data_IF_222337081058
#
_entry.id   IF_222337081058
#
_cell.length_a   1.000
_cell.length_b   1.000
_cell.length_c   1.000
_cell.angle_alpha   90.00
_cell.angle_beta   90.00
_cell.angle_gamma   90.00
#
_symmetry.space_group_name_H-M   'P 1'
#
loop_
_entity.id
_entity.type
_entity.pdbx_description
1 polymer ?
#
# COMPACT_ATOMS: atom_id res chain seq x y z
N UNK A 1 -18.02 -26.24 25.37
CA UNK A 1 -17.62 -25.80 24.01
C UNK A 1 -16.06 -26.45 23.85
N UNK A 2 -16.52 -27.43 22.94
CA UNK A 2 -15.26 -28.11 22.42
C UNK A 2 -14.62 -27.22 21.16
N UNK A 3 -12.96 -27.37 21.13
CA UNK A 3 -12.37 -26.98 19.52
C UNK A 3 -12.50 -28.05 18.93
N UNK A 4 -12.96 -27.80 17.61
CA UNK A 4 -13.06 -28.71 16.11
C UNK A 4 -11.55 -28.41 15.11
N UNK A 5 -11.48 -26.95 14.58
CA UNK A 5 -10.39 -27.24 13.60
C UNK A 5 -10.64 -25.74 13.48
N UNK A 6 -9.50 -25.26 12.66
CA UNK A 6 -8.92 -23.98 12.47
C UNK A 6 -9.21 -23.70 10.53
N UNK A 7 -9.81 -22.62 10.46
CA UNK A 7 -9.85 -22.71 9.02
C UNK A 7 -8.97 -21.12 8.59
N UNK A 8 -8.48 -21.03 7.57
CA UNK A 8 -7.74 -19.87 6.99
C UNK A 8 -8.34 -18.73 6.06
N UNK A 9 -9.75 -19.14 5.30
CA UNK A 9 -10.49 -18.70 4.77
C UNK A 9 -12.19 -18.65 5.75
N UNK A 10 -12.66 -17.39 6.21
CA UNK A 10 -13.65 -16.88 6.98
C UNK A 10 -15.00 -17.66 6.24
N UNK A 11 -15.28 -16.91 4.75
CA UNK A 11 -16.31 -17.50 4.11
C UNK A 11 -16.75 -18.88 3.96
N UNK A 12 -15.39 -20.21 3.72
CA UNK A 12 -15.26 -21.37 4.05
C UNK A 12 -15.65 -21.99 5.20
N UNK A 13 -15.24 -21.64 6.02
CA UNK A 13 -15.62 -22.06 7.57
C UNK A 13 -17.21 -21.68 8.38
N UNK A 14 -17.51 -19.98 7.64
CA UNK A 14 -19.03 -19.94 7.86
C UNK A 14 -19.91 -20.99 6.79
N UNK A 15 -19.54 -21.16 5.61
CA UNK A 15 -20.49 -22.35 4.81
C UNK A 15 -20.29 -23.97 5.20
N UNK A 16 -19.66 -23.99 6.45
CA UNK A 16 -19.89 -25.81 7.11
C UNK A 16 -20.94 -24.87 8.04
N UNK A 17 -20.31 -23.74 9.07
CA UNK A 17 -21.11 -23.66 10.14
C UNK A 17 -22.52 -23.54 9.31
N UNK A 18 -23.21 -23.06 8.68
CA UNK A 18 -24.31 -22.71 8.01
C UNK A 18 -24.99 -24.20 7.63
N UNK A 19 -24.09 -24.95 6.94
CA UNK A 19 -24.14 -26.24 6.73
C UNK A 19 -24.91 -27.11 8.01
N UNK A 20 -23.80 -27.21 9.05
CA UNK A 20 -24.14 -27.89 10.34
C UNK A 20 -25.89 -27.14 10.59
N UNK A 21 -25.85 -26.13 10.72
CA UNK A 21 -27.23 -25.13 11.07
C UNK A 21 -28.52 -25.87 10.83
N UNK A 22 -28.32 -26.18 9.54
CA UNK A 22 -29.40 -26.37 8.79
C UNK A 22 -29.47 -28.38 8.93
N UNK A 23 -28.49 -28.60 9.46
CA UNK A 23 -28.33 -30.14 10.15
C UNK A 23 -28.94 -29.80 11.93
N UNK A 24 -29.03 -28.65 12.28
CA UNK A 24 -29.42 -29.03 13.67
C UNK A 24 -28.49 -28.51 14.49
N UNK A 25 -27.13 -28.08 14.27
CA UNK A 25 -26.68 -28.67 15.04
C UNK A 25 -25.75 -27.09 15.33
N UNK A 26 -25.27 -26.36 16.14
CA UNK A 26 -24.62 -25.30 16.56
C UNK A 26 -23.47 -24.84 16.80
N UNK A 27 -22.95 -24.33 15.77
CA UNK A 27 -21.47 -23.98 15.54
C UNK A 27 -20.77 -22.70 15.98
N UNK A 28 -19.98 -22.50 16.46
CA UNK A 28 -19.49 -21.01 16.57
C UNK A 28 -18.32 -21.07 15.78
N UNK A 29 -17.98 -19.66 15.60
CA UNK A 29 -16.51 -19.41 15.05
C UNK A 29 -15.97 -18.06 16.04
N UNK A 30 -14.77 -18.59 16.33
CA UNK A 30 -13.55 -17.29 17.11
C UNK A 30 -12.22 -17.23 16.32
N UNK A 31 -11.92 -16.13 16.12
CA UNK A 31 -11.05 -15.32 15.67
C UNK A 31 -9.08 -16.23 16.35
N UNK A 32 -8.52 -17.26 15.60
CA UNK A 32 -7.46 -17.51 16.92
C UNK A 32 -6.29 -16.36 16.41
N UNK A 33 -6.04 -15.68 15.83
CA UNK A 33 -4.59 -14.48 15.82
C UNK A 33 -4.34 -15.65 14.05
N UNK A 34 -3.18 -14.52 13.65
CA UNK A 34 -3.17 -14.55 11.97
C UNK A 34 -3.93 -15.15 10.99
N UNK A 35 -5.02 -14.55 11.47
CA UNK A 35 -5.84 -14.75 10.40
C UNK A 35 -6.77 -15.83 9.79
N UNK A 36 -6.48 -16.88 11.12
CA UNK A 36 -7.12 -17.92 11.31
C UNK A 36 -7.98 -17.93 12.19
N UNK A 37 -9.13 -18.90 12.05
CA UNK A 37 -10.86 -18.79 12.47
C UNK A 37 -10.82 -20.27 13.00
N UNK A 38 -10.93 -20.01 14.37
CA UNK A 38 -11.39 -21.78 15.25
C UNK A 38 -12.96 -21.99 15.01
N UNK A 39 -13.18 -23.29 15.01
CA UNK A 39 -14.88 -23.45 15.05
C UNK A 39 -14.98 -24.23 16.15
N UNK A 40 -15.95 -23.97 17.29
CA UNK A 40 -16.23 -24.28 18.05
C UNK A 40 -18.01 -25.61 18.44
N UNK A 41 -18.04 -26.36 19.04
CA UNK A 41 -18.92 -27.17 19.33
C UNK A 41 -19.42 -27.03 20.36
N UNK A 42 -21.07 -26.67 20.45
CA UNK A 42 -21.62 -26.37 22.13
C UNK A 42 -21.71 -27.68 22.66
N UNK A 43 -22.33 -28.51 21.86
CA UNK A 43 -23.02 -30.00 22.57
C UNK A 43 -21.95 -30.89 21.67
N UNK A 44 -21.33 -31.44 22.61
CA UNK A 44 -20.78 -32.68 23.08
C UNK A 44 -21.07 -34.10 22.33
N UNK A 45 -22.39 -34.17 22.43
CA UNK A 45 -22.94 -35.71 21.84
C UNK A 45 -23.06 -35.54 20.61
N UNK A 46 -22.57 -34.62 19.75
CA UNK A 46 -22.68 -34.53 18.33
C UNK A 46 -21.30 -34.68 18.11
N UNK A 47 -20.38 -34.44 18.66
CA UNK A 47 -18.52 -34.07 17.58
C UNK A 47 -18.60 -35.46 16.79
N UNK A 48 -19.37 -36.60 17.31
CA UNK A 48 -18.55 -38.02 16.12
C UNK A 48 -19.30 -37.42 14.49
N UNK A 49 -20.80 -36.97 14.70
CA UNK A 49 -20.82 -36.74 13.33
C UNK A 49 -20.30 -35.68 12.76
N UNK A 50 -19.99 -34.59 14.03
CA UNK A 50 -19.24 -33.29 13.42
C UNK A 50 -17.83 -33.51 12.58
N UNK A 51 -17.27 -34.52 13.52
CA UNK A 51 -15.65 -34.73 12.88
C UNK A 51 -15.93 -35.47 11.40
N UNK A 52 -16.69 -36.27 11.23
CA UNK A 52 -17.12 -37.47 10.41
C UNK A 52 -17.57 -36.06 8.85
N UNK A 53 -18.44 -35.13 9.18
CA UNK A 53 -18.46 -34.58 8.29
C UNK A 53 -17.32 -33.34 7.53
N UNK A 54 -17.15 -32.94 8.82
CA UNK A 54 -15.68 -32.33 8.64
C UNK A 54 -14.18 -32.63 7.44
N UNK A 55 -14.32 -33.89 7.85
CA UNK A 55 -13.27 -34.55 6.95
C UNK A 55 -14.03 -34.67 5.66
N UNK A 56 -15.31 -34.42 5.28
CA UNK A 56 -15.43 -34.85 4.21
C UNK A 56 -15.82 -33.20 3.59
N UNK A 57 -15.88 -32.31 4.03
CA UNK A 57 -15.96 -30.88 4.29
C UNK A 57 -14.42 -30.47 3.66
N UNK A 58 -13.23 -30.77 4.15
CA UNK A 58 -12.08 -30.71 4.01
C UNK A 58 -11.52 -31.04 2.77
N UNK A 59 -12.13 -32.49 2.55
CA UNK A 59 -11.92 -33.35 0.86
C UNK A 59 -12.82 -32.41 -0.12
N UNK A 60 -13.39 -31.81 0.10
CA UNK A 60 -14.13 -31.15 -0.84
C UNK A 60 -15.28 -29.67 0.02
N UNK A 61 -14.58 -28.96 0.36
CA UNK A 61 -14.89 -27.75 0.95
C UNK A 61 -15.87 -26.58 -0.23
N UNK A 62 -15.65 -27.04 -1.24
CA UNK A 62 -16.53 -26.24 -2.07
C UNK A 62 -18.22 -26.83 -3.06
N UNK A 63 -18.82 -27.90 -2.20
CA UNK A 63 -19.66 -29.28 -2.66
C UNK A 63 -20.92 -28.16 -2.82
N UNK A 64 -21.57 -27.94 -3.85
CA UNK A 64 -22.69 -27.19 -4.36
C UNK A 64 -24.06 -27.26 -2.33
N UNK A 65 -24.12 -28.46 -1.93
CA UNK A 65 -24.62 -28.53 -0.46
C UNK A 65 -23.72 -27.78 0.85
N UNK A 66 -22.82 -27.76 0.94
CA UNK A 66 -22.87 -26.26 1.58
C UNK A 66 -22.56 -24.99 1.63
N UNK A 67 -22.52 -24.94 -0.15
CA UNK A 67 -23.38 -22.82 -0.56
C UNK A 67 -24.88 -23.26 -0.19
N UNK A 68 -25.11 -24.18 -1.06
CA UNK A 68 -26.84 -24.48 -0.46
C UNK A 68 -27.37 -24.49 0.91
N UNK A 69 -26.90 -24.71 1.53
CA UNK A 69 -26.95 -24.42 3.11
C UNK A 69 -27.00 -23.00 3.23
N UNK A 70 -25.94 -22.46 2.84
CA UNK A 70 -26.11 -20.68 3.14
C UNK A 70 -26.88 -19.98 3.12
N UNK A 71 -27.47 -20.10 1.81
CA UNK A 71 -28.72 -19.62 1.15
C UNK A 71 -30.10 -19.52 2.11
N UNK A 72 -30.07 -20.81 3.05
CA UNK A 72 -31.52 -22.00 3.57
C UNK A 72 -30.94 -20.62 5.00
N UNK A 73 -29.87 -20.99 5.56
CA UNK A 73 -29.74 -20.43 7.00
C UNK A 73 -29.22 -18.55 6.82
N UNK A 74 -29.09 -18.19 5.57
CA UNK A 74 -28.98 -16.64 5.14
C UNK A 74 -30.07 -15.59 5.69
N UNK A 75 -31.43 -15.95 5.84
CA UNK A 75 -32.54 -15.22 6.20
C UNK A 75 -33.05 -15.06 7.81
N UNK A 76 -32.35 -16.45 8.77
CA UNK A 76 -31.94 -16.66 10.07
C UNK A 76 -30.73 -15.97 10.76
N UNK A 77 -29.67 -15.40 10.17
CA UNK A 77 -28.59 -15.14 10.67
C UNK A 77 -27.79 -14.14 9.69
N UNK A 78 -27.60 -12.60 10.19
CA UNK A 78 -26.91 -11.59 10.22
C UNK A 78 -25.52 -11.80 10.31
N UNK A 79 -24.57 -12.51 9.75
CA UNK A 79 -23.27 -12.51 10.59
C UNK A 79 -22.30 -11.32 9.68
N UNK A 80 -22.56 -10.71 9.92
CA UNK A 80 -21.87 -9.44 9.52
C UNK A 80 -20.08 -9.56 9.45
N UNK A 81 -19.60 -10.13 8.24
CA UNK A 81 -18.13 -9.76 8.03
C UNK A 81 -17.77 -8.76 8.32
N UNK A 82 -16.78 -8.40 9.61
CA UNK A 82 -16.11 -7.28 9.53
C UNK A 82 -14.83 -7.78 9.27
N UNK A 83 -14.68 -7.46 7.45
CA UNK A 83 -13.01 -7.06 7.10
C UNK A 83 -12.82 -5.87 7.72
N UNK A 84 -11.48 -5.81 8.51
CA UNK A 84 -10.79 -4.73 9.04
C UNK A 84 -10.14 -4.26 7.86
N UNK A 85 -10.66 -3.21 7.16
CA UNK A 85 -9.49 -2.60 6.30
C UNK A 85 -8.33 -1.78 6.70
N UNK A 86 -7.27 -2.18 6.76
CA UNK A 86 -6.41 -1.63 6.79
C UNK A 86 -6.77 0.15 7.05
N UNK A 87 -6.41 1.00 7.98
CA UNK A 87 -6.58 1.90 8.34
C UNK A 87 -5.50 2.93 7.10
N UNK A 88 -5.96 3.42 6.10
CA UNK A 88 -4.98 4.07 5.02
C UNK A 88 -4.13 5.05 5.57
N UNK A 89 -3.89 5.15 6.66
CA UNK A 89 -2.68 6.48 7.07
C UNK A 89 -1.75 5.04 7.34
N UNK A 90 -2.42 3.60 8.18
CA UNK A 90 -0.88 2.73 8.52
C UNK A 90 -0.79 1.94 7.40
N UNK A 91 -1.40 2.03 6.00
CA UNK A 91 -0.77 1.50 4.82
C UNK A 91 -0.13 2.89 4.50
N UNK A 92 0.13 3.97 4.03
CA UNK A 92 0.94 4.71 3.90
C UNK A 92 2.15 4.71 4.86
N UNK A 93 1.73 4.39 6.11
CA UNK A 93 3.48 4.56 6.84
C UNK A 93 3.99 3.40 6.71
N UNK A 94 3.07 2.19 6.41
CA UNK A 94 3.70 0.53 6.63
C UNK A 94 4.63 0.50 5.34
N UNK A 95 4.51 1.70 4.24
CA UNK A 95 5.18 0.94 3.19
C UNK A 95 6.25 2.73 2.89
N UNK A 96 6.14 3.54 3.48
CA UNK A 96 6.75 4.56 3.59
C UNK A 96 7.91 4.68 4.82
N UNK A 97 9.89 4.94 4.60
CA UNK A 97 10.08 5.49 5.44
C UNK A 97 10.18 6.92 5.73
N UNK A 98 10.69 7.31 6.61
CA UNK A 98 11.21 9.27 7.09
C UNK A 98 11.10 9.74 5.93
N UNK A 99 11.95 9.60 4.90
CA UNK A 99 12.65 10.46 3.85
C UNK A 99 11.31 10.01 2.67
N UNK A 100 11.12 9.49 2.37
CA UNK A 100 9.98 9.29 1.52
C UNK A 100 8.85 9.97 1.98
N UNK A 101 8.18 9.66 3.33
CA UNK A 101 6.95 10.91 3.90
C UNK A 101 7.42 12.28 3.74
N UNK A 102 8.62 12.42 4.39
CA UNK A 102 9.08 14.01 4.11
C UNK A 102 9.47 14.62 3.02
N UNK A 103 9.73 14.09 1.88
CA UNK A 103 9.78 14.86 0.52
C UNK A 103 7.92 14.68 -0.31
N UNK A 104 7.34 13.58 0.41
CA UNK A 104 5.85 13.46 -0.17
C UNK A 104 5.38 14.88 0.22
N UNK A 105 5.07 15.59 2.08
CA UNK A 105 5.10 16.39 2.39
C UNK A 105 5.67 17.46 2.15
N UNK A 106 6.62 17.72 1.87
CA UNK A 106 7.46 18.95 1.25
C UNK A 106 6.72 19.21 0.13
N UNK A 107 6.41 18.34 -1.03
CA UNK A 107 5.92 18.07 -1.96
C UNK A 107 4.46 18.99 -2.29
N UNK A 108 3.96 18.45 -1.30
CA UNK A 108 2.52 19.34 -0.67
C UNK A 108 2.27 19.83 -0.28
N UNK A 109 3.07 20.62 0.81
CA UNK A 109 3.14 21.63 1.39
C UNK A 109 3.72 23.18 0.23
N UNK A 110 4.25 22.85 -0.47
CA UNK A 110 4.99 23.79 -1.66
C UNK A 110 3.70 24.17 -2.85
N UNK A 111 2.99 22.62 -3.28
CA UNK A 111 1.74 22.66 -3.90
C UNK A 111 0.59 23.64 -3.74
N UNK A 112 -0.01 23.16 -1.87
CA UNK A 112 -1.27 23.81 -1.41
C UNK A 112 -1.52 25.77 -1.59
N UNK A 113 -0.25 26.33 -1.39
CA UNK A 113 -0.43 27.71 -1.58
C UNK A 113 -0.74 28.09 -3.43
N UNK A 114 -0.22 27.29 -4.01
CA UNK A 114 0.03 27.23 -5.53
C UNK A 114 -2.21 27.72 -6.12
N UNK A 115 -2.95 27.31 -5.16
CA UNK A 115 -3.72 27.02 -4.94
C UNK A 115 -4.67 28.10 -4.89
N UNK A 116 -4.00 28.90 -3.95
CA UNK A 116 -4.95 30.25 -3.76
C UNK A 116 -4.04 31.48 -4.52
N UNK A 117 -3.47 31.37 -5.14
CA UNK A 117 -2.45 32.02 -6.68
C UNK A 117 -1.09 32.39 -6.12
N UNK A 118 -0.67 31.74 -5.00
CA UNK A 118 0.33 32.19 -4.69
C UNK A 118 1.73 31.54 -5.69
N UNK A 119 1.44 30.83 -6.62
CA UNK A 119 2.44 29.79 -7.84
C UNK A 119 3.43 30.60 -8.19
N UNK A 120 3.67 32.27 -7.98
CA UNK A 120 4.45 33.11 -8.87
C UNK A 120 5.89 33.19 -7.65
N UNK A 121 5.56 33.66 -6.72
CA UNK A 121 6.43 33.47 -5.14
C UNK A 121 7.05 32.36 -4.94
N UNK A 122 6.01 31.29 -5.09
CA UNK A 122 6.71 29.82 -4.45
C UNK A 122 7.83 29.63 -5.79
N UNK A 123 7.02 29.92 -7.29
CA UNK A 123 8.28 29.55 -7.95
C UNK A 123 9.43 30.66 -8.12
N UNK A 124 9.49 31.60 -8.07
CA UNK A 124 10.68 32.48 -8.00
C UNK A 124 11.70 31.81 -6.60
N UNK A 125 11.11 31.56 -5.39
CA UNK A 125 12.33 31.39 -4.69
C UNK A 125 13.20 29.56 -4.50
N UNK A 126 12.24 28.68 -5.46
CA UNK A 126 12.61 27.62 -5.56
C UNK A 126 12.69 26.44 -6.98
N UNK A 127 12.73 27.61 -7.80
CA UNK A 127 13.10 27.27 -9.66
C UNK A 127 14.82 27.12 -9.24
N UNK A 128 15.24 26.56 -10.62
CA UNK A 128 16.83 26.23 -10.85
C UNK A 128 17.48 27.36 -11.03
N UNK A 129 18.61 27.40 -10.78
CA UNK A 129 19.35 28.78 -10.87
C UNK A 129 19.23 29.63 -12.54
N UNK A 130 18.48 30.98 -13.17
CA UNK A 130 18.08 31.08 -14.16
C UNK A 130 19.39 32.62 -14.34
N UNK A 131 19.79 32.68 -13.26
CA UNK A 131 20.63 34.28 -13.65
C UNK A 131 21.61 33.83 -12.82
N UNK A 132 22.79 34.63 -12.92
CA UNK A 132 24.60 34.71 -12.67
C UNK A 132 24.16 34.84 -10.82
N UNK A 133 23.33 36.04 -10.37
CA UNK A 133 22.97 36.53 -9.37
C UNK A 133 22.32 35.19 -8.33
N UNK A 134 22.12 33.90 -9.04
CA UNK A 134 21.59 32.72 -8.43
C UNK A 134 22.30 31.93 -8.08
N UNK A 135 23.43 31.78 -8.91
CA UNK A 135 24.46 30.27 -9.22
C UNK A 135 25.12 30.12 -7.47
N UNK A 136 24.91 30.67 -6.79
CA UNK A 136 25.00 30.79 -5.25
C UNK A 136 24.54 30.19 -4.08
N UNK A 137 23.27 30.14 -4.94
CA UNK A 137 21.70 29.59 -4.68
C UNK A 137 21.75 28.30 -3.89
N UNK A 138 22.50 27.29 -3.60
CA UNK A 138 22.73 26.11 -3.59
C UNK A 138 21.39 25.06 -3.26
N UNK A 139 20.32 25.48 -2.71
CA UNK A 139 19.40 24.62 -2.76
C UNK A 139 18.70 24.94 -3.95
N UNK A 140 18.61 26.08 -5.07
CA UNK A 140 17.78 25.75 -6.42
C UNK A 140 18.16 24.27 -7.09
N UNK A 141 19.22 23.94 -7.19
CA UNK A 141 20.00 22.56 -7.76
C UNK A 141 19.05 21.87 -7.26
N UNK A 142 18.08 21.78 -6.18
CA UNK A 142 17.26 20.48 -5.53
C UNK A 142 16.00 20.72 -5.34
N UNK A 143 15.69 22.27 -5.05
CA UNK A 143 14.40 22.58 -5.13
C UNK A 143 13.26 22.73 -5.92
N UNK A 144 13.74 22.97 -7.33
CA UNK A 144 13.32 22.40 -8.33
C UNK A 144 12.14 21.25 -8.36
N UNK A 145 13.25 20.34 -7.95
CA UNK A 145 12.34 18.74 -7.77
C UNK A 145 11.29 18.35 -7.21
N UNK A 146 10.95 19.06 -5.75
CA UNK A 146 9.55 19.61 -5.55
C UNK A 146 8.29 20.44 -5.89
N UNK A 147 8.52 21.20 -6.77
CA UNK A 147 7.38 22.29 -6.98
C UNK A 147 7.00 20.85 -8.51
N UNK A 148 5.77 21.41 -8.14
CA UNK A 148 4.79 20.56 -9.40
C UNK A 148 3.56 21.76 -9.84
N UNK A 149 3.17 21.48 -10.96
CA UNK A 149 2.35 22.78 -11.48
C UNK A 149 0.68 22.29 -11.63
N UNK A 150 0.70 21.00 -11.81
CA UNK A 150 -0.95 20.19 -11.77
C UNK A 150 -1.27 19.04 -11.15
N UNK A 151 -2.86 18.88 -10.87
CA UNK A 151 -2.61 18.05 -9.69
C UNK A 151 -2.65 16.63 -9.89
N UNK A 152 -2.59 16.28 -11.53
CA UNK A 152 -2.22 14.73 -12.56
C UNK A 152 -1.08 14.86 -11.97
N UNK A 153 0.00 15.84 -12.29
CA UNK A 153 1.48 15.62 -11.98
C UNK A 153 2.16 15.54 -10.45
N UNK A 154 1.62 16.20 -9.54
CA UNK A 154 2.20 16.15 -8.21
C UNK A 154 1.54 14.32 -7.63
N UNK A 155 0.03 13.85 -8.36
CA UNK A 155 -0.49 12.69 -7.85
C UNK A 155 0.32 11.37 -8.25
N UNK A 156 0.95 11.93 -9.77
CA UNK A 156 1.60 10.46 -10.33
C UNK A 156 3.23 10.89 -9.64
N UNK A 157 3.32 11.58 -9.56
CA UNK A 157 5.16 11.46 -9.31
C UNK A 157 4.67 11.10 -7.67
N UNK A 158 4.09 11.57 -6.63
CA UNK A 158 4.52 11.14 -5.26
C UNK A 158 3.44 9.56 -5.47
N UNK A 159 3.00 9.03 -6.01
CA UNK A 159 2.20 8.15 -5.74
C UNK A 159 3.69 6.89 -6.25
N UNK A 160 4.60 7.25 -7.63
CA UNK A 160 5.81 6.64 -7.89
C UNK A 160 6.83 6.69 -6.73
N UNK A 161 6.71 8.05 -6.57
CA UNK A 161 7.93 8.33 -4.89
C UNK A 161 7.63 7.18 -3.86
N UNK A 162 6.25 7.24 -3.41
CA UNK A 162 5.54 6.34 -2.49
C UNK A 162 5.56 5.29 -2.87
N UNK A 163 5.59 4.86 -3.93
CA UNK A 163 6.31 3.38 -4.07
C UNK A 163 7.43 2.81 -4.28
N UNK A 164 7.88 3.62 -5.28
CA UNK A 164 9.84 3.18 -5.34
C UNK A 164 10.63 3.53 -4.30
N UNK A 165 10.29 4.88 -3.82
CA UNK A 165 11.45 5.29 -2.75
C UNK A 165 11.08 4.70 -1.24
N UNK A 166 9.45 4.64 -0.85
CA UNK A 166 9.46 3.61 0.12
C UNK A 166 10.44 2.35 0.13
N UNK A 167 9.81 1.86 -1.39
CA UNK A 167 10.20 0.40 -1.73
C UNK A 167 12.32 0.39 -1.11
N UNK A 168 12.23 1.43 -1.44
CA UNK A 168 14.61 1.46 -1.66
C UNK A 168 14.60 1.72 0.16
N UNK A 169 14.17 2.78 0.39
CA UNK A 169 13.90 3.07 1.91
C UNK A 169 13.66 2.31 2.84
N UNK A 170 13.34 1.58 3.04
CA UNK A 170 12.92 0.15 3.48
C UNK A 170 13.74 -1.13 3.26
N UNK A 171 14.28 -1.48 1.98
CA UNK A 171 15.14 -2.45 2.02
C UNK A 171 16.83 -2.02 1.77
N UNK A 172 16.63 -0.94 1.84
CA UNK A 172 18.79 -0.25 1.20
C UNK A 172 18.51 0.73 2.12
N UNK A 173 17.68 1.58 2.83
CA UNK A 173 17.93 2.61 4.14
C UNK A 173 17.77 3.99 3.58
N UNK A 174 17.45 4.78 4.36
CA UNK A 174 17.30 6.33 4.04
C UNK A 174 18.25 7.06 2.94
N UNK A 175 19.58 6.92 3.59
CA UNK A 175 20.94 7.39 2.92
C UNK A 175 21.11 7.02 1.49
N UNK A 176 20.56 5.70 1.03
CA UNK A 176 20.60 5.60 0.07
C UNK A 176 19.48 5.89 -1.08
N UNK A 177 18.34 6.28 -0.92
CA UNK A 177 16.66 6.83 -1.37
C UNK A 177 17.44 8.93 -1.53
N UNK A 178 18.09 9.17 -0.03
CA UNK A 178 18.64 10.67 -0.41
C UNK A 178 20.20 10.68 -1.31
N UNK A 179 20.64 9.85 -1.42
CA UNK A 179 21.78 9.94 -2.26
C UNK A 179 21.11 10.14 -4.32
N UNK A 180 19.71 8.66 -4.10
CA UNK A 180 19.40 8.89 -5.18
C UNK A 180 18.48 10.25 -5.84
N UNK A 181 17.98 10.88 -4.34
CA UNK A 181 17.21 12.23 -5.11
C UNK A 181 18.42 13.33 -5.75
N UNK A 182 19.73 13.24 -4.49
CA UNK A 182 19.97 14.39 -4.70
C UNK A 182 21.04 14.25 -6.37
N UNK A 183 21.38 12.83 -6.74
CA UNK A 183 22.03 13.21 -7.53
C UNK A 183 21.28 13.63 -8.74
N UNK A 184 20.07 12.63 -8.94
CA UNK A 184 19.19 12.61 -9.62
C UNK A 184 18.56 13.82 -9.97
N UNK A 185 18.43 14.71 -8.86
CA UNK A 185 17.56 16.04 -8.93
C UNK A 185 18.73 16.68 -9.96
N UNK A 186 19.73 16.87 -9.27
CA UNK A 186 20.99 18.04 -9.86
C UNK A 186 21.12 17.54 -11.21
N UNK A 187 21.64 16.06 -11.65
CA UNK A 187 21.63 15.91 -12.78
C UNK A 187 20.71 16.03 -13.97
N UNK A 188 19.34 15.62 -13.24
CA UNK A 188 18.10 15.97 -14.40
C UNK A 188 18.00 17.56 -14.57
N UNK A 189 18.23 18.08 -13.39
CA UNK A 189 17.76 19.26 -13.37
C UNK A 189 19.37 20.53 -14.59
N UNK A 190 20.41 19.90 -14.20
CA UNK A 190 21.29 20.44 -14.93
C UNK A 190 21.04 19.92 -16.90
N UNK A 191 20.35 19.01 -17.20
CA UNK A 191 19.93 18.34 -18.24
C UNK A 191 18.62 19.23 -18.97
N UNK A 192 17.78 19.30 -17.96
CA UNK A 192 16.24 20.37 -18.23
C UNK A 192 16.84 21.77 -18.52
N UNK A 193 17.59 21.94 -18.04
CA UNK A 193 17.99 23.96 -17.66
C UNK A 193 19.07 23.62 -19.01
N UNK A 194 20.12 23.39 -19.63
CA UNK A 194 20.62 23.21 -20.57
C UNK A 194 19.74 23.13 -22.22
N UNK A 195 18.73 22.50 -22.25
CA UNK A 195 17.81 22.04 -23.43
C UNK A 195 16.48 23.45 -23.36
N UNK A 196 16.19 23.37 -22.30
CA UNK A 196 14.53 24.22 -21.85
C UNK A 196 14.72 25.49 -21.20
N UNK A 197 15.94 25.82 -20.69
CA UNK A 197 16.26 26.59 -19.99
C UNK A 197 15.46 26.32 -18.48
N UNK A 198 15.47 27.55 -17.74
CA UNK A 198 15.02 27.53 -15.89
C UNK A 198 13.58 27.42 -15.64
N UNK A 199 12.51 27.19 -16.75
CA UNK A 199 11.40 26.79 -16.55
C UNK A 199 10.57 25.96 -16.47
N UNK A 200 11.17 24.78 -15.00
CA UNK A 200 11.08 23.57 -14.70
C UNK A 200 10.86 23.26 -13.19
N UNK A 201 10.24 22.10 -13.13
CA UNK A 201 10.20 21.84 -12.01
C UNK A 201 9.28 20.10 -11.78
N UNK A 202 9.45 19.74 -10.87
CA UNK A 202 9.07 18.35 -10.73
C UNK A 202 9.98 17.44 -10.28
N UNK A 203 9.23 15.94 -9.61
CA UNK A 203 10.07 14.97 -9.05
C UNK A 203 10.03 13.52 -10.19
N UNK A 204 9.55 14.11 -11.46
CA UNK A 204 9.59 13.04 -12.47
C UNK A 204 11.20 12.86 -12.68
N UNK A 205 11.76 13.76 -12.72
CA UNK A 205 13.50 13.63 -13.24
C UNK A 205 14.24 11.97 -11.97
N UNK A 206 13.73 12.40 -10.58
CA UNK A 206 14.02 11.22 -9.61
C UNK A 206 13.37 10.26 -9.81
N UNK A 207 11.42 10.61 -10.56
CA UNK A 207 11.25 9.17 -10.24
C UNK A 207 11.73 8.15 -11.38
N UNK A 208 11.88 8.73 -12.69
CA UNK A 208 12.97 8.18 -13.65
C UNK A 208 14.07 7.37 -13.46
N UNK A 209 15.08 8.14 -12.28
CA UNK A 209 15.98 7.49 -12.08
C UNK A 209 15.97 6.60 -11.09
N UNK A 210 14.63 6.37 -10.07
CA UNK A 210 14.02 5.46 -8.88
C UNK A 210 13.84 4.34 -10.29
N UNK A 211 13.06 4.09 -11.36
CA UNK A 211 12.80 3.04 -12.26
C UNK A 211 13.64 2.61 -13.08
N UNK A 212 15.04 3.59 -13.22
CA UNK A 212 16.11 2.91 -14.06
C UNK A 212 16.79 2.25 -12.83
N UNK A 213 16.50 2.78 -11.61
CA UNK A 213 17.35 1.87 -10.37
C UNK A 213 17.41 0.09 -10.46
N UNK A 214 15.99 0.30 -10.09
CA UNK A 214 14.98 -0.79 -10.35
C UNK A 214 15.39 -1.95 -11.24
N UNK A 215 14.79 -1.46 -12.85
CA UNK A 215 15.63 -2.17 -13.95
C UNK A 215 16.70 -2.42 -13.49
N UNK A 216 18.05 -1.40 -13.23
CA UNK A 216 19.05 -2.33 -13.64
C UNK A 216 19.71 -3.32 -11.92
N UNK A 217 18.51 -2.81 -10.63
CA UNK A 217 18.38 -4.13 -9.91
C UNK A 217 18.26 -5.33 -9.89
N UNK A 218 17.20 -5.11 -10.65
CA UNK A 218 16.32 -6.35 -10.82
C UNK A 218 17.24 -7.05 -11.99
N UNK A 219 17.94 -6.50 -12.68
CA UNK A 219 18.41 -7.61 -13.90
C UNK A 219 19.99 -7.75 -13.32
N UNK A 220 20.67 -7.18 -12.35
CA UNK A 220 21.88 -7.70 -11.75
C UNK A 220 22.19 -8.10 -10.37
N UNK A 221 21.11 -8.01 -9.51
CA UNK A 221 21.11 -8.18 -8.29
C UNK A 221 19.31 -8.64 -7.57
N UNK A 222 19.05 -9.73 -8.51
CA UNK A 222 17.10 -9.77 -7.97
C UNK A 222 16.76 -10.36 -6.60
N UNK A 223 17.66 -10.78 -5.88
CA UNK A 223 17.72 -10.67 -4.79
C UNK A 223 17.01 -9.33 -3.74
N UNK A 224 17.61 -8.59 -4.38
CA UNK A 224 17.45 -7.02 -3.63
C UNK A 224 15.95 -6.11 -4.15
N UNK A 225 15.39 -6.73 -5.40
CA UNK A 225 14.89 -6.19 -6.23
C UNK A 225 13.38 -6.67 -5.64
#
# INVERSE_FOLDING_TARGET
>A
MIRLTQFNNPRLAQSFIDYMASQGVTLSQMPEGDGMFALWLHDEEQIDRVQQELKTFSSNPHHNRYQAASWEVADSRKQVFRYSSPNMMQMLKAKAGVVTLGIMAICIVLYIPRLIGWQQQIFEWFHFPAFASQQFQVWRYFSHAVLHFSILHITFNLLWWWQLGGDIEQRLGKGRLLKIFLVSALLSGCAQYWIEGANFGGLSGVVYALVGYFWVMTARAPQLG
#
